data_IF_675097312414
#
_entry.id   IF_675097312414
#
_cell.length_a   1.000
_cell.length_b   1.000
_cell.length_c   1.000
_cell.angle_alpha   90.00
_cell.angle_beta   90.00
_cell.angle_gamma   90.00
#
_symmetry.space_group_name_H-M   'P 1'
#
loop_
_entity.id
_entity.type
_entity.pdbx_description
1 polymer ?
#
# COMPACT_ATOMS: atom_id res chain seq x y z
N UNK A 1 35.86 46.40 5.13
CA UNK A 1 36.39 45.01 4.76
C UNK A 1 36.45 44.43 6.18
N UNK A 2 35.52 43.71 6.93
CA UNK A 2 35.45 42.36 7.58
C UNK A 2 34.83 41.33 7.01
N UNK A 3 36.07 39.98 7.47
CA UNK A 3 35.89 38.64 7.41
C UNK A 3 34.86 37.71 7.73
N UNK A 4 33.21 38.02 7.58
CA UNK A 4 32.39 36.90 8.20
C UNK A 4 32.49 35.90 7.58
N UNK A 5 33.67 34.71 8.19
CA UNK A 5 33.52 33.61 7.99
C UNK A 5 33.80 32.87 9.10
N UNK A 6 33.07 32.99 10.06
CA UNK A 6 32.77 31.86 11.30
C UNK A 6 32.00 30.64 10.78
N UNK A 7 32.31 29.51 11.22
CA UNK A 7 32.13 28.09 10.92
C UNK A 7 31.10 28.01 12.34
N UNK A 8 29.82 27.57 11.91
CA UNK A 8 29.04 27.36 12.63
C UNK A 8 29.22 26.03 13.59
N UNK A 9 29.78 25.93 14.68
CA UNK A 9 29.59 25.19 15.54
C UNK A 9 28.75 24.64 15.76
N UNK A 10 28.22 23.36 15.37
CA UNK A 10 27.56 22.39 16.57
C UNK A 10 27.91 21.40 17.39
N UNK A 11 28.32 22.45 18.63
CA UNK A 11 28.40 21.37 19.64
C UNK A 11 27.12 20.72 19.91
N UNK A 12 27.49 19.16 19.92
CA UNK A 12 26.33 18.27 20.10
C UNK A 12 26.58 18.02 21.27
N UNK A 13 25.96 18.14 22.54
CA UNK A 13 26.17 17.89 23.40
C UNK A 13 25.85 16.95 24.14
N UNK A 14 27.04 15.95 23.53
CA UNK A 14 27.03 14.01 24.39
C UNK A 14 26.59 13.77 25.40
N UNK A 15 25.96 14.85 26.14
CA UNK A 15 25.99 14.33 27.90
C UNK A 15 24.58 14.07 27.97
N UNK A 16 23.95 13.43 27.15
CA UNK A 16 22.85 12.62 27.19
C UNK A 16 23.22 11.40 28.25
N UNK A 17 23.19 11.58 29.65
CA UNK A 17 22.73 10.55 30.86
C UNK A 17 22.22 9.10 30.02
N UNK A 18 23.12 8.09 30.33
CA UNK A 18 22.84 6.91 29.68
C UNK A 18 21.89 6.11 30.67
N UNK A 19 20.46 6.44 30.67
CA UNK A 19 19.47 6.06 31.11
C UNK A 19 20.11 4.66 31.38
N UNK A 20 20.08 3.66 32.55
CA UNK A 20 20.14 2.35 32.78
C UNK A 20 18.98 1.95 32.14
N UNK A 21 18.87 1.36 31.03
CA UNK A 21 18.06 0.32 30.29
C UNK A 21 17.35 -0.67 31.24
N UNK A 22 16.22 -0.66 31.64
CA UNK A 22 15.45 -1.16 32.65
C UNK A 22 15.83 -3.22 32.15
N UNK A 23 16.43 -3.53 32.73
CA UNK A 23 16.86 -5.27 32.51
C UNK A 23 15.68 -5.67 32.24
N UNK A 24 13.99 -5.52 32.07
CA UNK A 24 12.75 -5.68 31.70
C UNK A 24 12.77 -5.27 30.66
N UNK A 25 13.29 -4.25 30.64
CA UNK A 25 12.97 -3.87 28.80
C UNK A 25 13.64 -3.95 28.25
N UNK A 26 15.02 -4.38 28.56
CA UNK A 26 15.96 -5.54 27.62
C UNK A 26 15.50 -6.70 27.12
N UNK A 27 15.10 -7.35 28.32
CA UNK A 27 14.41 -8.66 28.15
C UNK A 27 13.60 -8.84 27.18
N UNK A 28 12.53 -7.90 26.98
CA UNK A 28 11.34 -7.80 26.22
C UNK A 28 12.26 -7.37 24.84
N UNK A 29 12.77 -6.55 24.68
CA UNK A 29 13.60 -5.79 23.58
C UNK A 29 14.35 -7.48 22.51
N UNK A 30 14.95 -7.95 23.17
CA UNK A 30 15.14 -9.47 23.09
C UNK A 30 14.41 -10.34 22.80
N UNK A 31 13.28 -10.65 23.08
CA UNK A 31 12.32 -11.25 22.56
C UNK A 31 11.83 -10.76 21.20
N UNK A 32 11.81 -9.95 20.97
CA UNK A 32 10.89 -9.06 19.60
C UNK A 32 12.70 -9.07 18.74
N UNK A 33 13.70 -9.02 19.21
CA UNK A 33 14.82 -9.50 18.08
C UNK A 33 15.06 -11.02 18.12
N UNK A 34 14.40 -11.92 18.77
CA UNK A 34 14.42 -13.44 18.51
C UNK A 34 12.90 -13.63 17.51
N UNK A 35 11.92 -13.06 17.95
CA UNK A 35 10.95 -13.22 17.32
C UNK A 35 10.84 -12.77 15.49
N UNK A 36 11.40 -11.97 15.24
CA UNK A 36 11.91 -10.94 13.64
C UNK A 36 12.95 -11.88 13.61
N UNK A 37 13.73 -12.60 14.20
CA UNK A 37 14.85 -13.38 13.54
C UNK A 37 14.18 -14.77 13.10
N UNK A 38 13.61 -15.67 14.09
CA UNK A 38 12.57 -16.94 13.66
C UNK A 38 12.13 -16.12 12.43
N UNK A 39 10.86 -15.36 12.32
CA UNK A 39 10.16 -14.99 11.37
C UNK A 39 11.03 -14.81 9.72
N UNK A 40 12.33 -14.32 9.42
CA UNK A 40 13.01 -13.89 8.47
C UNK A 40 13.41 -15.11 7.92
N UNK A 41 14.06 -15.98 9.30
CA UNK A 41 14.85 -17.15 8.50
C UNK A 41 14.20 -18.87 8.38
N UNK A 42 13.07 -18.36 8.86
CA UNK A 42 11.84 -19.52 9.06
C UNK A 42 12.37 -20.88 10.07
N UNK A 43 12.19 -22.01 10.43
CA UNK A 43 12.83 -22.96 11.27
C UNK A 43 14.17 -22.87 11.70
N UNK A 44 14.33 -22.61 12.59
CA UNK A 44 15.93 -22.47 13.62
C UNK A 44 16.33 -22.76 14.75
N UNK A 45 17.18 -23.08 15.09
CA UNK A 45 18.05 -23.85 16.11
C UNK A 45 18.25 -22.65 17.35
N UNK A 46 18.24 -22.80 18.55
CA UNK A 46 18.40 -22.29 19.56
C UNK A 46 19.57 -21.63 19.57
N UNK A 47 19.98 -22.77 19.20
CA UNK A 47 21.98 -22.28 19.13
C UNK A 47 22.15 -21.06 17.34
N UNK A 48 21.51 -21.84 16.69
CA UNK A 48 21.19 -20.85 15.45
C UNK A 48 21.07 -19.28 16.02
N UNK A 49 20.00 -19.30 16.63
CA UNK A 49 19.45 -17.66 16.86
C UNK A 49 20.66 -17.45 17.90
N UNK A 50 21.20 -17.75 18.79
CA UNK A 50 22.03 -17.44 20.11
C UNK A 50 23.73 -16.89 18.78
N UNK A 51 23.89 -17.53 17.73
CA UNK A 51 24.79 -16.83 17.38
C UNK A 51 24.19 -15.23 16.55
N UNK A 52 23.16 -15.50 15.69
CA UNK A 52 22.54 -14.60 15.12
C UNK A 52 22.07 -13.14 15.86
N UNK A 53 21.60 -13.45 16.85
CA UNK A 53 21.13 -12.52 17.75
C UNK A 53 22.22 -11.83 18.79
N UNK A 54 23.34 -12.54 18.99
CA UNK A 54 24.37 -12.42 19.96
C UNK A 54 23.73 -12.26 21.09
N UNK A 55 23.22 -13.45 21.32
CA UNK A 55 22.32 -13.15 22.71
C UNK A 55 23.47 -15.12 23.24
N UNK A 56 24.02 -14.80 24.65
CA UNK A 56 23.98 -16.27 25.28
C UNK A 56 22.91 -16.90 25.14
N UNK A 57 23.45 -18.32 24.93
CA UNK A 57 22.28 -19.57 24.40
C UNK A 57 21.64 -19.41 26.22
N UNK A 58 21.34 -19.53 27.56
CA UNK A 58 20.65 -19.74 28.39
C UNK A 58 19.34 -18.45 28.30
N UNK A 59 19.95 -17.29 28.03
CA UNK A 59 19.12 -16.08 27.71
C UNK A 59 18.42 -16.71 26.12
N UNK A 60 18.79 -17.20 25.34
CA UNK A 60 18.13 -17.23 24.40
C UNK A 60 17.09 -18.31 23.99
N UNK A 61 17.29 -19.46 25.42
CA UNK A 61 16.68 -20.55 25.68
C UNK A 61 15.41 -20.19 26.72
N UNK A 62 15.80 -19.25 27.76
CA UNK A 62 14.32 -18.50 28.14
C UNK A 62 13.35 -17.18 27.65
N UNK A 63 13.86 -17.03 26.42
CA UNK A 63 12.95 -16.05 25.64
C UNK A 63 12.40 -16.70 24.36
N UNK A 64 12.74 -18.12 24.47
CA UNK A 64 12.31 -18.56 23.12
C UNK A 64 11.12 -19.30 24.05
N UNK A 65 11.28 -20.08 25.36
CA UNK A 65 10.17 -20.47 26.16
C UNK A 65 9.37 -19.69 26.31
N UNK A 66 9.49 -18.53 26.40
CA UNK A 66 8.51 -17.32 27.06
C UNK A 66 7.70 -17.21 25.96
N UNK A 67 8.20 -16.86 24.25
CA UNK A 67 7.19 -16.80 22.91
C UNK A 67 6.60 -17.93 22.83
N UNK A 68 6.95 -19.47 22.91
CA UNK A 68 6.34 -20.47 23.31
C UNK A 68 5.15 -20.61 23.92
N UNK A 69 5.37 -20.15 25.14
CA UNK A 69 4.40 -19.82 26.21
C UNK A 69 3.19 -18.81 25.71
N UNK A 70 3.96 -17.96 24.92
CA UNK A 70 2.63 -17.19 24.43
C UNK A 70 1.71 -17.53 22.98
N UNK A 71 2.47 -18.61 22.66
CA UNK A 71 1.58 -18.96 21.28
C UNK A 71 2.55 -18.29 19.69
N UNK A 72 3.16 -17.54 20.23
CA UNK A 72 3.84 -17.37 19.08
C UNK A 72 4.81 -17.48 18.47
N UNK A 73 5.65 -18.89 18.83
CA UNK A 73 6.79 -20.01 18.88
C UNK A 73 5.84 -21.46 18.90
N UNK A 74 6.71 -22.22 17.82
CA UNK A 74 6.45 -23.62 18.46
C UNK A 74 7.71 -24.14 18.11
N UNK A 75 8.08 -25.42 18.57
CA UNK A 75 9.01 -26.60 17.88
C UNK A 75 8.38 -26.74 17.29
N UNK A 76 9.48 -27.37 15.50
CA UNK A 76 9.28 -28.40 14.67
C UNK A 76 10.32 -28.95 14.41
N UNK A 77 10.08 -30.51 14.17
CA UNK A 77 11.05 -31.18 13.76
C UNK A 77 12.45 -30.95 14.15
N UNK A 78 13.68 -31.48 13.76
CA UNK A 78 14.63 -31.66 14.39
C UNK A 78 16.08 -31.28 13.42
N UNK A 79 17.35 -30.44 13.07
CA UNK A 79 17.63 -30.29 12.24
C UNK A 79 18.53 -31.33 11.57
N UNK A 80 18.72 -31.32 10.14
CA UNK A 80 19.69 -32.35 9.80
C UNK A 80 20.75 -31.96 10.46
N UNK A 81 21.60 -33.55 10.74
CA UNK A 81 22.71 -33.74 11.48
C UNK A 81 23.74 -33.58 10.81
N UNK A 82 25.01 -32.56 11.17
CA UNK A 82 25.80 -32.80 10.62
C UNK A 82 27.04 -33.32 11.02
N UNK A 83 26.20 -34.51 11.97
CA UNK A 83 27.22 -35.36 13.27
C UNK A 83 27.54 -34.21 14.86
N UNK A 84 26.37 -35.41 15.53
CA UNK A 84 26.22 -34.76 17.22
C UNK A 84 24.77 -34.84 17.20
N UNK A 85 24.43 -34.42 18.61
CA UNK A 85 22.59 -34.32 18.61
C UNK A 85 22.03 -33.23 17.92
N UNK A 86 20.92 -33.86 17.49
CA UNK A 86 20.68 -33.20 16.66
C UNK A 86 19.45 -32.12 17.48
N UNK A 87 19.51 -30.88 16.93
CA UNK A 87 18.91 -29.90 17.78
C UNK A 87 17.37 -29.55 16.83
N UNK A 88 16.51 -28.93 18.20
CA UNK A 88 14.94 -28.95 18.07
C UNK A 88 15.10 -27.42 16.96
N UNK A 89 14.45 -27.44 16.19
CA UNK A 89 13.98 -26.41 15.52
C UNK A 89 12.88 -25.28 16.40
N UNK A 90 12.88 -24.17 16.11
CA UNK A 90 11.70 -23.75 16.70
C UNK A 90 11.03 -22.61 15.55
N UNK A 91 10.16 -22.54 14.98
CA UNK A 91 9.26 -21.32 14.21
C UNK A 91 8.12 -20.66 14.50
N UNK A 92 8.02 -19.89 14.06
CA UNK A 92 6.67 -18.90 13.46
C UNK A 92 5.69 -19.51 13.89
N UNK A 93 4.45 -18.72 14.43
CA UNK A 93 3.71 -19.25 14.74
C UNK A 93 2.30 -18.43 13.52
N UNK A 94 2.68 -18.59 11.87
CA UNK A 94 1.49 -17.92 11.26
C UNK A 94 -0.14 -17.45 11.43
N UNK A 95 -0.09 -18.97 12.24
CA UNK A 95 -2.06 -18.90 12.54
C UNK A 95 -1.90 -18.04 13.52
N UNK A 96 -1.30 -17.48 14.63
CA UNK A 96 -1.44 -16.97 15.43
C UNK A 96 -2.32 -15.66 15.72
N UNK A 97 -2.15 -15.28 14.01
CA UNK A 97 -3.51 -14.43 13.56
C UNK A 97 -3.59 -14.11 12.19
N UNK A 98 -4.51 -13.44 12.00
CA UNK A 98 -4.84 -13.15 10.42
C UNK A 98 -4.81 -11.39 9.94
N UNK A 99 -4.45 -11.10 9.06
CA UNK A 99 -5.05 -9.86 8.61
C UNK A 99 -5.76 -10.21 7.21
N UNK A 100 -6.34 -8.95 6.80
CA UNK A 100 -6.92 -8.26 5.41
C UNK A 100 -6.60 -7.36 4.83
N UNK A 101 -6.56 -7.20 3.65
CA UNK A 101 -6.14 -6.52 2.92
C UNK A 101 -7.27 -5.93 1.79
N UNK A 102 -7.18 -4.82 1.48
CA UNK A 102 -8.65 -4.26 0.87
C UNK A 102 -8.06 -3.58 -0.10
N UNK A 103 -8.43 -3.54 -1.21
CA UNK A 103 -8.30 -2.87 -2.55
C UNK A 103 -9.39 -2.32 -3.05
N UNK A 104 -9.74 -1.07 -2.81
CA UNK A 104 -11.06 -0.47 -2.71
C UNK A 104 -10.76 0.58 -4.01
N UNK A 105 -11.68 -0.30 -5.46
CA UNK A 105 -11.69 0.04 -6.56
C UNK A 105 -13.09 1.05 -7.00
N UNK A 106 -13.30 1.84 -8.00
CA UNK A 106 -14.24 2.63 -8.29
C UNK A 106 -15.45 1.40 -8.85
N UNK A 107 -15.13 0.76 -9.16
CA UNK A 107 -15.95 -0.49 -9.95
C UNK A 107 -16.57 -2.09 -9.33
N UNK A 108 -14.86 -2.24 -8.57
CA UNK A 108 -14.93 -3.63 -7.69
C UNK A 108 -13.83 -3.10 -6.52
N UNK A 109 -14.67 -4.17 -5.28
CA UNK A 109 -14.12 -4.11 -4.38
C UNK A 109 -12.99 -5.48 -3.88
N UNK A 110 -11.95 -5.68 -3.69
CA UNK A 110 -11.23 -6.88 -3.71
C UNK A 110 -10.64 -7.03 -2.00
N UNK A 111 -10.64 -7.89 -1.83
CA UNK A 111 -10.85 -8.46 0.03
C UNK A 111 -9.37 -9.63 -0.48
N UNK A 112 -8.44 -9.64 0.31
CA UNK A 112 -7.45 -11.29 0.95
C UNK A 112 -7.27 -10.75 2.37
N UNK A 113 -7.43 -12.10 2.35
CA UNK A 113 -7.29 -12.60 3.89
C UNK A 113 -5.82 -13.45 4.16
N UNK A 114 -4.84 -13.03 4.61
CA UNK A 114 -3.71 -13.29 4.79
C UNK A 114 -3.51 -14.01 6.33
N UNK A 115 -2.46 -15.24 6.68
CA UNK A 115 -1.74 -15.37 8.40
C UNK A 115 -0.78 -14.24 7.72
N UNK A 116 -0.06 -14.09 9.41
CA UNK A 116 1.37 -13.72 10.30
C UNK A 116 2.17 -13.59 8.55
N UNK A 117 2.26 -14.77 8.26
CA UNK A 117 3.55 -14.98 6.98
C UNK A 117 2.91 -14.10 6.50
N UNK A 118 1.92 -13.74 5.83
CA UNK A 118 1.38 -12.92 4.38
C UNK A 118 0.73 -14.28 3.78
N UNK A 119 0.70 -15.95 3.82
CA UNK A 119 -0.02 -16.95 3.14
C UNK A 119 -1.24 -16.44 2.88
N UNK A 120 -1.85 -15.77 1.51
CA UNK A 120 -3.23 -16.20 1.33
C UNK A 120 -3.64 -16.79 1.64
N UNK A 121 -5.37 -16.95 2.40
CA UNK A 121 -6.06 -18.54 3.26
C UNK A 121 -7.12 -18.13 2.28
N UNK A 122 -7.75 -16.68 2.05
CA UNK A 122 -9.07 -16.51 0.97
C UNK A 122 -8.91 -15.67 0.29
N UNK A 123 -9.86 -15.25 -0.44
CA UNK A 123 -9.88 -13.93 -1.47
C UNK A 123 -11.58 -13.92 -1.71
N UNK A 124 -11.71 -12.82 -2.23
CA UNK A 124 -13.31 -12.01 -2.41
C UNK A 124 -12.98 -11.07 -3.05
N UNK A 125 -13.61 -10.82 -4.38
CA UNK A 125 -14.20 -9.68 -4.75
C UNK A 125 -15.53 -9.57 -5.44
N UNK A 126 -15.88 -8.59 -5.30
CA UNK A 126 -17.72 -7.85 -5.32
C UNK A 126 -17.22 -6.41 -6.36
N UNK A 127 -18.25 -6.46 -7.34
CA UNK A 127 -18.69 -5.06 -7.64
C UNK A 127 -18.64 -3.92 -6.91
N UNK A 128 -18.32 -2.89 -7.14
CA UNK A 128 -18.53 -1.69 -5.80
C UNK A 128 -20.15 -0.95 -6.42
N UNK A 129 -20.99 -1.32 -5.29
CA UNK A 129 -22.69 -1.17 -5.52
C UNK A 129 -22.61 0.50 -5.12
N UNK A 130 -23.83 0.73 -4.45
CA UNK A 130 -23.58 2.31 -4.19
C UNK A 130 -22.16 3.12 -3.90
N UNK A 131 -21.59 3.73 -4.48
CA UNK A 131 -20.53 4.81 -4.23
C UNK A 131 -20.85 5.62 -2.89
N UNK A 132 -21.76 5.73 -2.59
CA UNK A 132 -21.60 7.11 -1.35
C UNK A 132 -20.95 5.87 -0.20
N UNK A 133 -20.07 6.91 0.73
CA UNK A 133 -19.00 6.82 1.81
C UNK A 133 -19.79 5.26 2.42
N UNK A 134 -20.99 5.83 3.24
CA UNK A 134 -21.78 4.93 4.23
C UNK A 134 -22.01 3.55 3.58
N UNK A 135 -22.46 3.30 2.34
CA UNK A 135 -22.58 2.07 1.46
C UNK A 135 -21.43 1.31 1.52
N UNK A 136 -20.20 1.83 0.98
CA UNK A 136 -19.10 0.94 0.52
C UNK A 136 -18.60 0.65 1.99
N UNK A 137 -18.86 1.70 3.27
CA UNK A 137 -18.00 0.95 4.79
C UNK A 137 -18.82 -0.14 5.03
N UNK A 138 -20.23 -0.38 4.34
CA UNK A 138 -21.01 -1.46 4.93
C UNK A 138 -21.33 -2.43 3.95
N UNK A 139 -20.39 -2.60 2.68
CA UNK A 139 -20.03 -3.23 1.56
C UNK A 139 -18.85 -3.86 2.35
N UNK A 140 -17.89 -2.94 2.92
CA UNK A 140 -16.86 -3.62 3.40
C UNK A 140 -16.84 -4.62 4.61
N UNK A 141 -17.62 -3.94 5.41
CA UNK A 141 -17.87 -4.64 6.84
C UNK A 141 -18.34 -6.20 6.22
N UNK A 142 -18.99 -6.05 5.65
CA UNK A 142 -20.23 -7.26 5.13
C UNK A 142 -18.78 -8.16 4.49
N UNK A 143 -17.66 -8.13 3.58
CA UNK A 143 -16.87 -8.44 2.54
C UNK A 143 -16.08 -8.90 3.54
N UNK A 144 -15.80 -8.70 5.12
CA UNK A 144 -14.59 -9.12 5.71
C UNK A 144 -15.29 -10.06 6.30
N UNK A 145 -16.51 -9.88 7.13
CA UNK A 145 -17.19 -10.82 7.80
C UNK A 145 -17.21 -11.96 6.85
N UNK A 146 -17.70 -11.71 5.53
CA UNK A 146 -17.79 -13.36 4.66
C UNK A 146 -16.47 -13.97 4.71
N UNK A 147 -15.23 -13.44 4.37
CA UNK A 147 -14.27 -14.04 4.59
C UNK A 147 -14.05 -15.11 5.41
N UNK A 148 -14.36 -14.54 6.64
CA UNK A 148 -14.99 -15.40 8.19
C UNK A 148 -15.72 -16.91 8.55
N UNK A 149 -17.04 -16.18 7.15
CA UNK A 149 -18.40 -17.72 7.56
C UNK A 149 -17.26 -18.82 7.12
N UNK A 150 -17.64 -19.64 7.39
CA UNK A 150 -17.98 -20.76 6.70
C UNK A 150 -16.93 -21.57 7.51
N UNK A 151 -16.23 -21.31 7.70
CA UNK A 151 -14.63 -22.00 8.35
C UNK A 151 -14.38 -22.15 10.58
N UNK A 152 -14.94 -23.05 10.87
CA UNK A 152 -14.27 -23.04 12.23
C UNK A 152 -12.92 -23.35 12.14
N UNK A 153 -12.55 -22.55 13.28
CA UNK A 153 -10.66 -22.42 13.84
C UNK A 153 -9.94 -21.44 12.38
N UNK A 154 -10.64 -20.48 11.96
CA UNK A 154 -9.84 -19.61 11.95
C UNK A 154 -8.76 -18.33 12.76
N UNK A 155 -7.79 -17.84 12.72
CA UNK A 155 -7.06 -17.15 13.41
C UNK A 155 -7.55 -15.74 13.46
N UNK A 156 -7.69 -15.10 14.87
CA UNK A 156 -8.27 -14.18 14.75
C UNK A 156 -7.81 -12.79 13.97
N UNK A 157 -8.91 -11.93 13.70
CA UNK A 157 -8.44 -10.72 13.14
C UNK A 157 -7.44 -9.93 13.87
N UNK A 158 -6.35 -9.67 13.24
CA UNK A 158 -5.36 -8.69 14.70
C UNK A 158 -5.15 -7.54 13.14
N UNK A 159 -5.36 -7.31 12.52
CA UNK A 159 -5.42 -5.93 11.37
C UNK A 159 -5.86 -5.97 10.05
N UNK A 160 -6.45 -4.14 9.52
CA UNK A 160 -6.30 -4.34 8.53
C UNK A 160 -5.91 -3.14 7.52
N UNK A 161 -5.39 -3.56 6.56
CA UNK A 161 -4.89 -2.34 5.66
C UNK A 161 -6.13 -2.03 4.01
N UNK A 162 -5.74 -0.91 4.21
CA UNK A 162 -6.77 0.11 2.71
C UNK A 162 -6.31 0.25 1.62
N UNK A 163 -6.26 -0.23 0.62
CA UNK A 163 -5.62 0.99 -0.21
C UNK A 163 -7.42 1.87 -0.84
N UNK A 164 -7.13 2.70 -0.65
CA UNK A 164 -8.53 3.60 -1.34
C UNK A 164 -8.19 4.75 -2.20
N UNK A 165 -8.92 4.51 -3.47
CA UNK A 165 -8.86 5.92 -4.08
C UNK A 165 -8.55 7.32 -3.80
N UNK A 166 -7.68 8.21 -4.83
CA UNK A 166 -7.62 9.89 -4.39
C UNK A 166 -6.40 9.49 -3.02
N UNK A 167 -6.80 11.30 -3.11
CA UNK A 167 -5.84 11.73 -1.75
C UNK A 167 -6.00 10.94 -0.70
N UNK A 168 -4.84 10.73 0.24
CA UNK A 168 -5.62 9.93 1.42
C UNK A 168 -4.80 10.49 2.92
N UNK A 169 -4.77 11.09 3.52
CA UNK A 169 -4.20 11.26 4.74
C UNK A 169 -3.76 10.25 5.84
N UNK A 170 -3.08 9.70 5.76
CA UNK A 170 -2.67 7.94 6.57
C UNK A 170 -2.38 8.43 7.96
N UNK A 171 -2.11 9.42 8.20
CA UNK A 171 -2.05 10.05 10.02
C UNK A 171 -3.37 9.77 10.21
N UNK A 172 -4.28 10.96 10.04
CA UNK A 172 -6.00 10.73 10.45
C UNK A 172 -6.60 9.44 9.68
N UNK A 173 -5.83 9.21 9.05
CA UNK A 173 -6.75 7.89 8.50
C UNK A 173 -7.98 7.73 7.42
N UNK A 174 -8.06 9.60 7.07
CA UNK A 174 -8.92 10.15 6.01
C UNK A 174 -8.71 9.98 4.74
N UNK A 175 -9.51 9.82 3.96
CA UNK A 175 -9.41 10.17 2.20
C UNK A 175 -10.34 11.34 2.01
N UNK A 176 -9.05 12.29 1.66
CA UNK A 176 -9.12 13.60 1.67
C UNK A 176 -10.20 14.17 0.65
N UNK A 177 -10.08 12.87 -0.73
CA UNK A 177 -10.77 13.40 -1.52
C UNK A 177 -10.79 12.49 -2.80
N UNK A 178 -11.75 11.73 -3.46
CA UNK A 178 -11.43 10.31 -4.10
C UNK A 178 -12.65 10.92 -5.54
N UNK A 179 -11.78 11.23 -6.82
CA UNK A 179 -12.99 11.89 -7.83
C UNK A 179 -13.52 10.89 -8.42
N UNK A 180 -13.17 9.74 -8.75
CA UNK A 180 -13.67 8.57 -9.25
C UNK A 180 -14.92 8.04 -7.96
N UNK A 181 -15.21 8.77 -6.69
CA UNK A 181 -16.62 8.15 -6.09
C UNK A 181 -17.52 9.10 -5.53
N UNK A 182 -18.17 8.96 -5.60
CA UNK A 182 -19.42 9.84 -5.67
C UNK A 182 -19.45 10.30 -4.01
N UNK A 183 -18.84 11.50 -3.25
CA UNK A 183 -19.45 11.55 -2.46
C UNK A 183 -18.52 11.72 -0.90
N UNK A 184 -16.96 10.91 -1.71
CA UNK A 184 -15.79 11.37 -1.08
C UNK A 184 -15.11 12.00 -0.85
N UNK A 185 -15.46 13.08 0.14
CA UNK A 185 -14.65 13.82 0.68
C UNK A 185 -14.62 13.78 2.53
N UNK A 186 -13.61 13.84 3.11
CA UNK A 186 -13.04 14.08 4.09
C UNK A 186 -13.65 12.84 4.83
N UNK A 187 -13.65 11.61 4.50
CA UNK A 187 -14.35 10.37 4.94
C UNK A 187 -13.04 10.01 6.00
N UNK A 188 -13.22 9.38 6.86
CA UNK A 188 -13.00 8.82 8.15
C UNK A 188 -13.24 7.04 8.31
N UNK A 189 -12.53 6.95 7.21
CA UNK A 189 -12.37 5.47 7.06
C UNK A 189 -12.05 4.38 7.78
N UNK A 190 -10.65 5.17 8.15
CA UNK A 190 -10.19 4.17 9.16
C UNK A 190 -10.68 4.35 10.44
N UNK A 191 -11.28 5.58 11.06
CA UNK A 191 -11.92 5.56 12.13
C UNK A 191 -13.22 4.44 12.52
N UNK A 192 -14.20 4.13 11.32
CA UNK A 192 -15.61 3.59 10.72
C UNK A 192 -14.32 1.97 10.85
N UNK A 193 -13.84 1.74 10.77
CA UNK A 193 -13.39 0.14 10.54
C UNK A 193 -12.67 -0.05 12.09
N UNK A 194 -12.18 0.57 12.55
CA UNK A 194 -11.59 0.65 13.93
C UNK A 194 -12.03 0.39 15.10
N UNK A 195 -13.30 1.08 14.45
CA UNK A 195 -14.42 0.87 15.66
C UNK A 195 -15.59 -0.21 15.60
N UNK A 196 -15.87 -0.40 14.11
CA UNK A 196 -16.50 -1.76 13.82
C UNK A 196 -15.40 -3.69 14.58
N UNK A 197 -14.41 -3.42 13.99
CA UNK A 197 -13.77 -4.63 13.97
C UNK A 197 -12.72 -4.82 15.29
N UNK A 198 -12.30 -3.45 16.24
CA UNK A 198 -11.65 -3.23 16.96
C UNK A 198 -10.16 -3.84 17.03
N UNK A 199 -9.84 -3.28 15.74
CA UNK A 199 -8.54 -3.84 15.36
C UNK A 199 -7.68 -2.62 14.84
N UNK A 200 -6.21 -2.35 15.02
CA UNK A 200 -5.43 -1.75 14.08
C UNK A 200 -5.86 -1.28 12.26
N UNK A 201 -6.08 -0.33 11.37
CA UNK A 201 -6.45 0.13 10.58
C UNK A 201 -5.33 0.52 10.28
N UNK A 202 -4.15 0.52 8.90
CA UNK A 202 -3.91 1.27 7.72
C UNK A 202 -4.84 1.30 7.04
N UNK A 203 -4.67 2.97 6.19
CA UNK A 203 -5.05 3.44 5.31
C UNK A 203 -3.86 3.86 4.14
N UNK A 204 -4.02 3.79 2.79
CA UNK A 204 -3.25 5.27 2.01
C UNK A 204 -4.12 4.92 0.67
N UNK A 205 -3.52 5.52 -0.10
CA UNK A 205 -3.73 5.49 -1.56
C UNK A 205 -3.72 4.36 -2.33
N UNK A 206 -4.38 3.96 -3.63
CA UNK A 206 -4.17 2.40 -3.75
C UNK A 206 -2.98 2.51 -4.87
N UNK A 207 -2.38 3.63 -5.77
CA UNK A 207 -1.57 3.85 -6.24
C UNK A 207 -0.17 3.24 -5.22
N UNK A 208 -0.01 4.07 -4.30
CA UNK A 208 0.89 3.48 -3.23
C UNK A 208 0.80 2.70 -2.54
N UNK A 209 -0.39 1.70 -2.21
CA UNK A 209 -0.34 0.06 -1.87
C UNK A 209 0.31 -0.71 -3.43
N UNK A 210 0.59 -0.09 -4.78
CA UNK A 210 0.41 -0.99 -5.68
C UNK A 210 2.10 -0.97 -5.79
N UNK A 211 2.78 -0.11 -5.52
CA UNK A 211 4.01 0.18 -5.08
C UNK A 211 4.35 -0.54 -3.65
N UNK A 212 3.69 -0.45 -3.05
CA UNK A 212 4.61 -1.39 -1.71
C UNK A 212 3.90 -2.96 -2.21
N UNK A 213 3.05 -3.17 -3.13
CA UNK A 213 3.20 -4.82 -3.22
C UNK A 213 3.81 -5.34 -4.73
N UNK A 214 4.07 -4.32 -5.29
CA UNK A 214 5.51 -4.58 -6.37
C UNK A 214 6.89 -5.32 -5.13
N UNK A 215 7.15 -3.68 -4.33
CA UNK A 215 8.61 -4.03 -3.41
C UNK A 215 8.49 -4.69 -3.14
N UNK A 216 7.42 -5.41 -1.98
CA UNK A 216 7.04 -6.82 -1.82
C UNK A 216 7.95 -7.59 -2.22
N UNK A 217 6.65 -8.11 -3.38
CA UNK A 217 6.35 -9.32 -4.27
C UNK A 217 6.85 -9.73 -5.29
N UNK A 218 6.58 -8.07 -6.06
CA UNK A 218 7.20 -7.93 -7.50
C UNK A 218 8.48 -7.76 -8.03
N UNK A 219 8.20 -6.89 -9.58
CA UNK A 219 9.34 -6.61 -9.91
C UNK A 219 10.72 -6.03 -8.96
N UNK A 220 10.26 -4.54 -8.06
CA UNK A 220 10.55 -4.44 -7.07
C UNK A 220 11.16 -4.43 -5.85
N UNK A 221 10.95 -5.53 -5.91
CA UNK A 221 11.92 -6.07 -4.74
C UNK A 221 13.41 -5.90 -4.70
N UNK A 222 13.94 -5.22 -3.06
CA UNK A 222 14.89 -5.06 -2.91
C UNK A 222 15.32 -3.90 -3.60
N UNK A 223 14.80 -2.84 -4.40
CA UNK A 223 14.99 -1.48 -4.93
C UNK A 223 14.24 -0.81 -4.07
N UNK A 224 15.06 0.23 -2.84
CA UNK A 224 14.65 1.43 -2.21
C UNK A 224 14.19 2.64 -2.56
N UNK A 225 14.67 2.40 -4.37
CA UNK A 225 14.36 3.82 -5.04
C UNK A 225 13.52 3.54 -6.47
N UNK A 226 12.15 3.76 -6.47
CA UNK A 226 11.51 3.53 -7.50
C UNK A 226 10.28 4.06 -7.39
N UNK A 227 9.67 4.53 -8.88
CA UNK A 227 8.31 4.94 -8.98
C UNK A 227 7.51 4.02 -9.63
N UNK A 228 5.80 3.81 -9.14
CA UNK A 228 5.42 2.91 -9.97
C UNK A 228 4.00 3.56 -10.56
N UNK A 229 3.90 3.37 -11.73
CA UNK A 229 2.80 4.61 -12.46
C UNK A 229 1.82 3.04 -12.35
N UNK A 230 0.57 3.85 -12.20
CA UNK A 230 -0.66 3.30 -12.52
C UNK A 230 -1.44 3.92 -13.63
N UNK A 231 -1.27 3.36 -14.81
CA UNK A 231 -1.86 3.62 -15.85
C UNK A 231 -3.56 2.95 -16.38
N UNK A 232 -4.64 3.24 -16.14
CA UNK A 232 -5.95 2.70 -16.03
C UNK A 232 -6.78 3.67 -16.08
N UNK A 233 -8.02 3.85 -15.39
CA UNK A 233 -9.50 4.29 -15.77
C UNK A 233 -8.44 5.99 -15.27
N UNK A 234 -8.05 6.46 -13.78
CA UNK A 234 -7.20 7.07 -13.43
C UNK A 234 -5.36 6.95 -13.51
N UNK A 235 -4.89 8.00 -13.72
CA UNK A 235 -3.57 7.86 -14.09
C UNK A 235 -2.68 8.89 -12.48
N UNK A 236 -1.98 7.29 -11.87
CA UNK A 236 -1.14 7.89 -10.58
C UNK A 236 -0.01 7.71 -10.47
N UNK A 237 1.15 8.14 -9.72
CA UNK A 237 2.34 6.99 -9.33
C UNK A 237 2.62 7.10 -7.76
N UNK A 238 3.05 6.05 -7.53
CA UNK A 238 3.69 5.74 -6.49
C UNK A 238 4.91 6.15 -6.05
N UNK A 239 5.64 6.69 -5.40
CA UNK A 239 7.08 7.21 -5.35
C UNK A 239 7.50 6.39 -4.22
N UNK A 240 8.84 5.79 -4.24
CA UNK A 240 9.24 5.27 -3.23
C UNK A 240 10.81 5.71 -3.33
N UNK A 241 11.30 6.10 -1.83
CA UNK A 241 12.65 6.72 -1.73
C UNK A 241 13.05 6.23 -0.32
N UNK A 242 14.50 5.65 -0.38
CA UNK A 242 15.12 5.01 0.58
C UNK A 242 13.76 4.00 1.35
N UNK A 243 13.41 2.94 0.65
CA UNK A 243 12.10 1.80 0.61
C UNK A 243 11.08 2.66 1.55
N UNK A 244 10.28 3.59 1.37
CA UNK A 244 9.78 4.42 1.77
C UNK A 244 8.77 4.84 1.49
N UNK A 245 7.59 5.00 1.24
CA UNK A 245 6.64 5.66 0.53
C UNK A 245 6.62 7.05 0.50
N UNK A 246 6.82 7.96 -0.72
CA UNK A 246 6.99 9.48 -0.62
C UNK A 246 5.54 9.64 -0.65
N UNK A 247 4.80 10.75 0.71
CA UNK A 247 3.33 10.69 0.10
C UNK A 247 3.58 12.56 -0.02
N UNK A 248 4.61 13.61 -0.25
CA UNK A 248 4.62 15.02 0.16
C UNK A 248 3.57 15.67 1.67
N UNK A 249 4.13 16.75 1.64
CA UNK A 249 3.64 17.59 2.47
C UNK A 249 1.92 17.48 3.10
N UNK A 250 1.75 17.29 2.15
CA UNK A 250 -0.11 17.79 1.59
C UNK A 250 -0.61 15.91 1.19
N UNK A 251 -0.05 15.11 1.48
CA UNK A 251 -0.22 13.72 0.82
C UNK A 251 -0.60 14.01 -1.19
N UNK A 252 -0.20 14.74 -1.49
CA UNK A 252 -0.42 14.87 -3.06
C UNK A 252 0.91 14.46 -3.79
N UNK A 253 1.80 14.08 -3.27
CA UNK A 253 3.08 13.67 -4.06
C UNK A 253 2.44 12.02 -4.76
N UNK A 254 2.37 11.79 -5.93
CA UNK A 254 2.22 11.36 -6.79
C UNK A 254 0.67 11.54 -8.05
N UNK A 255 0.38 12.56 -7.78
CA UNK A 255 -0.91 12.98 -8.72
C UNK A 255 -0.49 13.59 -9.62
N UNK A 256 0.06 12.34 -10.69
CA UNK A 256 1.04 12.99 -11.82
C UNK A 256 -0.30 13.41 -13.03
N UNK A 257 -1.49 13.00 -12.61
CA UNK A 257 -2.18 12.91 -13.84
C UNK A 257 -2.57 14.63 -13.86
N UNK A 258 -2.17 15.25 -13.13
CA UNK A 258 -1.76 16.69 -13.19
C UNK A 258 -0.64 17.47 -13.65
N UNK A 259 0.02 16.16 -14.35
CA UNK A 259 1.36 17.02 -14.83
C UNK A 259 0.84 17.70 -16.11
N UNK A 260 1.31 18.97 -16.17
CA UNK A 260 1.39 19.86 -17.57
C UNK A 260 2.75 19.62 -18.62
N UNK A 261 2.62 18.91 -19.36
CA UNK A 261 3.17 18.69 -20.67
C UNK A 261 3.62 19.96 -21.79
N UNK A 262 2.44 20.60 -21.85
CA UNK A 262 2.41 21.98 -22.81
C UNK A 262 2.29 23.48 -22.24
N UNK A 263 3.45 23.91 -22.38
CA UNK A 263 3.06 25.68 -21.90
C UNK A 263 1.90 26.44 -22.36
N UNK A 264 1.51 26.06 -23.18
CA UNK A 264 0.12 26.71 -23.81
C UNK A 264 -1.25 26.91 -22.77
N UNK A 265 -1.24 25.62 -22.47
CA UNK A 265 -2.74 25.01 -21.94
C UNK A 265 -2.89 24.88 -20.72
N UNK A 266 -1.55 25.77 -19.89
CA UNK A 266 -2.13 26.30 -18.28
C UNK A 266 -3.38 27.04 -18.36
N UNK A 267 -3.88 27.94 -18.93
CA UNK A 267 -5.22 28.34 -18.65
C UNK A 267 -6.31 27.25 -18.59
N UNK A 268 -5.80 26.48 -19.63
CA UNK A 268 -7.36 25.26 -19.69
C UNK A 268 -7.63 24.40 -18.92
N UNK A 269 -9.29 24.59 -18.37
CA UNK A 269 -9.71 23.38 -17.17
C UNK A 269 -9.17 22.24 -17.59
N UNK A 270 -8.66 21.24 -16.76
CA UNK A 270 -9.17 19.71 -17.01
C UNK A 270 -10.05 19.03 -16.11
N UNK A 271 -10.22 19.71 -15.07
CA UNK A 271 -11.28 19.83 -13.54
C UNK A 271 -10.04 18.44 -13.33
N UNK A 272 -11.32 17.59 -12.30
CA UNK A 272 -10.77 16.59 -11.28
C UNK A 272 -9.35 15.82 -12.28
N UNK A 273 -9.12 15.51 -13.59
CA UNK A 273 -8.69 14.38 -14.15
C UNK A 273 -7.00 15.30 -14.28
N UNK A 274 -6.91 16.31 -14.51
CA UNK A 274 -5.83 16.83 -15.14
C UNK A 274 -5.70 16.72 -16.72
N UNK A 275 -4.07 17.54 -16.80
CA UNK A 275 -4.05 17.23 -18.16
C UNK A 275 -3.47 15.57 -18.79
N UNK A 276 -2.36 15.33 -17.88
CA UNK A 276 -2.22 13.51 -18.70
C UNK A 276 -3.06 12.79 -18.32
N UNK A 277 -4.22 12.77 -17.58
CA UNK A 277 -5.12 11.65 -17.50
C UNK A 277 -6.12 12.42 -18.59
N UNK A 278 -6.40 13.09 -19.19
CA UNK A 278 -7.04 14.23 -19.90
C UNK A 278 -6.42 13.32 -21.81
N UNK A 279 -5.15 13.19 -21.82
CA UNK A 279 -4.57 12.68 -22.82
C UNK A 279 -4.41 10.91 -22.92
N UNK A 280 -4.00 10.19 -21.51
CA UNK A 280 -3.76 9.04 -21.48
C UNK A 280 -4.26 8.25 -21.01
N UNK A 281 -5.15 8.86 -20.14
CA UNK A 281 -6.24 7.77 -19.20
C UNK A 281 -6.96 7.18 -19.81
N UNK A 282 -7.83 6.28 -19.60
CA UNK A 282 -8.74 5.27 -20.22
C UNK A 282 -9.74 5.95 -20.67
N UNK A 283 -10.05 6.45 -20.47
CA UNK A 283 -11.64 7.56 -21.03
C UNK A 283 -11.01 8.06 -22.02
N UNK A 284 -9.63 8.44 -22.33
CA UNK A 284 -9.62 9.19 -23.19
C UNK A 284 -9.01 8.10 -24.20
N UNK A 285 -8.46 7.49 -24.36
CA UNK A 285 -7.72 6.47 -25.20
C UNK A 285 -8.76 5.87 -26.22
N UNK A 286 -9.67 5.23 -24.91
CA UNK A 286 -11.32 4.78 -25.41
C UNK A 286 -12.12 5.65 -26.91
N UNK A 287 -11.88 7.24 -25.93
CA UNK A 287 -12.96 8.27 -27.09
C UNK A 287 -11.81 8.59 -28.56
N UNK A 288 -10.50 9.01 -28.29
CA UNK A 288 -9.55 8.75 -29.67
C UNK A 288 -9.75 7.19 -30.58
N UNK A 289 -10.02 6.01 -29.48
CA UNK A 289 -10.07 5.33 -30.58
C UNK A 289 -11.09 4.80 -31.63
N UNK A 290 -12.72 5.30 -30.95
CA UNK A 290 -14.04 5.21 -31.14
C UNK A 290 -13.66 6.40 -32.56
N UNK A 291 -13.63 7.20 -32.48
CA UNK A 291 -13.37 8.15 -33.55
C UNK A 291 -12.84 7.44 -34.46
N UNK A 292 -11.31 6.92 -34.75
CA UNK A 292 -10.91 6.34 -35.80
C UNK A 292 -10.96 5.15 -35.96
N UNK A 293 -11.93 4.37 -34.95
CA UNK A 293 -12.44 3.24 -35.65
C UNK A 293 -14.00 3.43 -36.39
N UNK A 294 -14.21 4.67 -36.35
CA UNK A 294 -15.42 4.79 -36.95
C UNK A 294 -16.44 3.64 -36.99
N UNK A 295 -16.65 2.91 -35.79
CA UNK A 295 -17.49 2.21 -34.82
C UNK A 295 -18.47 2.86 -33.68
N UNK A 296 -19.57 2.21 -33.79
CA UNK A 296 -20.08 2.51 -32.20
C UNK A 296 -20.55 1.25 -31.28
N UNK A 297 -18.93 1.08 -31.02
CA UNK A 297 -18.53 0.18 -30.57
C UNK A 297 -18.08 1.49 -28.99
N UNK A 298 -18.21 0.26 -27.74
CA UNK A 298 -17.75 1.01 -26.55
C UNK A 298 -16.09 1.24 -26.48
N UNK A 299 -15.67 1.79 -27.55
CA UNK A 299 -14.04 2.09 -27.49
C UNK A 299 -13.35 1.05 -26.61
N UNK A 300 -13.02 -0.24 -26.60
CA UNK A 300 -12.76 -1.63 -25.79
C UNK A 300 -10.87 -0.98 -25.93
N UNK A 301 -10.21 -0.47 -25.19
CA UNK A 301 -8.96 -0.69 -25.37
C UNK A 301 -8.24 -1.97 -25.08
N UNK A 302 -8.48 -3.07 -24.87
CA UNK A 302 -8.44 -4.43 -25.56
C UNK A 302 -8.17 -4.51 -26.83
N UNK A 303 -9.27 -4.11 -27.40
CA UNK A 303 -9.28 -4.09 -28.75
C UNK A 303 -8.27 -3.53 -29.83
N UNK A 304 -8.43 -2.42 -28.84
CA UNK A 304 -7.60 -1.22 -29.43
C UNK A 304 -5.74 -1.92 -29.73
N UNK A 305 -5.62 -2.36 -28.83
CA UNK A 305 -3.86 -3.18 -28.56
C UNK A 305 -4.01 -4.76 -29.42
N UNK A 306 -5.31 -5.05 -29.25
CA UNK A 306 -5.10 -6.53 -30.40
C UNK A 306 -5.19 -5.30 -32.24
N UNK A 307 -5.88 -4.74 -32.19
CA UNK A 307 -5.66 -4.31 -33.66
C UNK A 307 -3.94 -3.91 -33.82
N UNK A 308 -3.74 -3.03 -32.79
CA UNK A 308 -2.08 -2.78 -33.44
C UNK A 308 -1.45 -3.80 -33.26
N UNK A 309 -1.77 -4.73 -32.50
CA UNK A 309 -0.65 -5.98 -32.63
C UNK A 309 -1.38 -6.88 -34.17
N UNK A 310 -2.40 -6.44 -34.57
CA UNK A 310 -2.64 -7.17 -36.06
C UNK A 310 -2.01 -6.20 -37.17
N UNK A 311 -0.92 -5.06 -36.99
CA UNK A 311 -0.59 -4.25 -37.77
C UNK A 311 -1.81 -2.83 -38.25
N UNK A 312 -2.70 -3.06 -37.88
CA UNK A 312 -3.47 -2.21 -37.94
C UNK A 312 -2.97 -0.59 -37.74
N UNK A 313 -2.53 0.65 -38.71
CA UNK A 313 -1.87 1.39 -38.80
C UNK A 313 -2.52 2.77 -37.65
N UNK A 314 -3.90 2.54 -37.52
CA UNK A 314 -4.41 4.22 -37.00
C UNK A 314 -4.73 3.29 -35.37
N UNK A 315 -4.55 1.84 -34.84
CA UNK A 315 -4.27 1.76 -33.87
C UNK A 315 -3.13 2.00 -32.82
N UNK A 316 -1.82 1.37 -34.29
CA UNK A 316 -0.40 1.60 -33.87
C UNK A 316 -0.06 3.28 -33.75
N UNK A 317 -0.28 3.78 -34.63
CA UNK A 317 -0.08 5.17 -34.04
C UNK A 317 -0.60 5.69 -33.03
N UNK A 318 -2.02 5.57 -32.49
CA UNK A 318 -2.82 6.04 -30.90
C UNK A 318 -1.67 5.23 -30.25
N UNK A 319 -1.30 4.07 -30.14
CA UNK A 319 -0.45 3.08 -29.15
C UNK A 319 0.31 4.02 -28.86
N UNK A 320 1.21 4.51 -30.13
CA UNK A 320 2.53 5.33 -30.27
C UNK A 320 2.20 6.34 -29.62
N UNK A 321 1.24 7.16 -29.81
CA UNK A 321 1.38 8.76 -29.21
C UNK A 321 0.75 8.72 -28.11
N UNK A 322 0.11 7.50 -27.25
CA UNK A 322 -0.12 7.72 -25.75
C UNK A 322 1.11 7.40 -24.93
N UNK A 323 1.48 6.07 -25.81
CA UNK A 323 3.42 5.75 -25.47
C UNK A 323 4.21 7.31 -25.36
N UNK A 324 4.59 7.84 -26.43
CA UNK A 324 5.10 9.31 -26.41
C UNK A 324 4.18 10.25 -25.44
N UNK A 325 3.53 10.45 -24.98
CA UNK A 325 2.95 11.43 -24.00
C UNK A 325 3.63 10.97 -22.75
N UNK A 326 3.11 9.77 -22.35
CA UNK A 326 3.16 8.76 -21.00
C UNK A 326 4.81 9.02 -21.07
N UNK A 327 5.79 8.96 -22.11
CA UNK A 327 7.23 8.46 -22.25
C UNK A 327 7.81 10.09 -21.66
N UNK A 328 7.53 10.90 -21.78
CA UNK A 328 7.48 12.68 -21.84
C UNK A 328 7.24 13.15 -20.00
N UNK A 329 6.26 12.51 -19.68
CA UNK A 329 5.75 12.34 -18.34
C UNK A 329 6.67 11.63 -17.31
N UNK A 330 7.33 10.35 -17.67
CA UNK A 330 7.86 9.44 -16.79
C UNK A 330 9.75 10.11 -17.14
N UNK A 331 9.90 10.90 -18.16
CA UNK A 331 11.21 11.51 -18.60
C UNK A 331 11.60 12.74 -17.37
N UNK A 332 10.56 13.40 -17.33
CA UNK A 332 9.89 14.58 -16.31
C UNK A 332 10.42 13.95 -15.04
N UNK A 333 9.62 12.61 -14.50
CA UNK A 333 9.52 12.13 -13.42
C UNK A 333 10.76 11.86 -13.05
N UNK A 334 11.85 10.75 -14.02
CA UNK A 334 13.22 10.30 -13.76
C UNK A 334 13.94 11.71 -13.55
N UNK A 335 13.94 12.78 -14.45
CA UNK A 335 14.86 13.86 -14.35
C UNK A 335 14.67 14.49 -12.90
N UNK A 336 13.84 14.30 -12.26
CA UNK A 336 13.44 14.93 -10.81
C UNK A 336 13.59 13.90 -10.03
N UNK A 337 13.49 12.95 -9.63
CA UNK A 337 13.89 12.19 -8.92
C UNK A 337 14.89 10.71 -8.66
N UNK A 338 15.38 10.66 -10.04
CA UNK A 338 16.34 10.02 -10.30
C UNK A 338 16.10 8.23 -9.77
N UNK A 339 14.95 7.69 -10.23
CA UNK A 339 14.73 6.29 -9.59
C UNK A 339 15.65 5.34 -10.31
N UNK A 340 15.92 4.50 -9.58
CA UNK A 340 16.73 3.12 -10.46
C UNK A 340 15.86 2.46 -11.25
N UNK A 341 14.47 2.74 -11.03
CA UNK A 341 13.50 1.54 -11.47
C UNK A 341 12.24 2.34 -12.05
N UNK A 342 11.62 1.96 -13.06
CA UNK A 342 10.32 2.99 -12.80
C UNK A 342 9.05 1.36 -13.35
N UNK A 343 7.99 1.52 -12.66
CA UNK A 343 7.36 0.33 -12.63
C UNK A 343 6.06 0.46 -13.53
N UNK A 344 5.65 0.23 -14.81
CA UNK A 344 4.29 0.67 -15.66
C UNK A 344 3.17 -0.44 -15.30
N UNK A 345 1.93 0.17 -14.08
CA UNK A 345 1.12 -1.11 -14.28
C UNK A 345 -0.73 -0.24 -14.26
N UNK A 346 -1.57 -1.08 -13.68
CA UNK A 346 -3.06 -0.44 -13.94
C UNK A 346 -3.27 -1.17 -15.03
N UNK A 347 -4.61 -1.53 -15.07
CA UNK A 347 -5.60 -1.91 -16.26
C UNK A 347 -4.76 -1.66 -17.74
N UNK A 348 -3.96 -0.67 -18.34
CA UNK A 348 -3.47 -0.82 -19.42
C UNK A 348 -2.37 -0.65 -19.48
N UNK A 349 -1.62 -0.34 -18.34
CA UNK A 349 -0.29 -0.79 -17.98
C UNK A 349 0.27 -2.60 -18.40
N UNK A 350 -0.74 -2.91 -17.91
CA UNK A 350 -0.76 -4.45 -18.53
C UNK A 350 -0.43 -5.39 -19.52
N UNK A 351 -0.69 -4.18 -21.00
CA UNK A 351 -0.74 -4.46 -22.51
C UNK A 351 1.10 -4.90 -22.93
N UNK A 352 1.77 -4.12 -22.21
CA UNK A 352 3.70 -4.87 -21.86
C UNK A 352 3.68 -3.98 -22.99
N UNK A 353 4.94 -4.98 -24.04
CA UNK A 353 5.84 -4.33 -24.91
C UNK A 353 5.21 -2.81 -25.54
N UNK A 354 4.09 -3.53 -26.42
CA UNK A 354 3.56 -2.56 -27.04
C UNK A 354 3.09 -1.17 -26.40
N UNK A 355 3.10 -0.55 -25.56
CA UNK A 355 3.20 0.85 -24.62
C UNK A 355 4.36 0.93 -23.92
N UNK A 356 5.58 0.12 -23.63
CA UNK A 356 6.87 0.28 -22.77
C UNK A 356 8.18 0.40 -24.28
N UNK A 357 8.08 -0.12 -25.07
CA UNK A 357 8.84 0.14 -26.18
C UNK A 357 8.86 1.65 -26.58
N UNK A 358 8.09 1.97 -27.34
CA UNK A 358 8.22 3.35 -27.38
C UNK A 358 8.32 4.45 -26.29
N UNK A 359 7.58 3.55 -25.28
CA UNK A 359 7.78 4.89 -24.01
C UNK A 359 9.68 4.73 -23.47
N UNK A 360 10.29 3.83 -23.40
CA UNK A 360 11.24 3.50 -23.21
C UNK A 360 12.03 4.60 -24.75
N UNK A 361 12.08 4.50 -25.60
CA UNK A 361 12.02 5.44 -26.71
C UNK A 361 12.50 7.14 -26.22
N UNK A 362 11.36 6.83 -25.97
CA UNK A 362 11.52 8.59 -25.64
C UNK A 362 12.33 9.16 -24.40
N UNK A 363 12.41 8.43 -23.40
CA UNK A 363 12.98 8.11 -21.64
C UNK A 363 14.48 8.40 -22.21
N UNK A 364 14.93 7.19 -22.85
CA UNK A 364 16.28 7.20 -23.47
C UNK A 364 16.96 8.37 -24.53
N UNK A 365 15.94 8.61 -25.43
CA UNK A 365 15.84 10.55 -26.07
C UNK A 365 16.10 11.88 -25.09
N UNK A 366 15.40 11.44 -24.31
CA UNK A 366 15.16 12.53 -23.28
C UNK A 366 16.35 12.83 -21.91
N UNK A 367 16.25 11.23 -21.25
CA UNK A 367 17.54 11.72 -19.92
C UNK A 367 18.33 10.60 -20.74
N UNK A 368 19.45 11.23 -20.02
CA UNK A 368 21.36 10.91 -20.13
C UNK A 368 21.16 9.52 -18.85
N UNK A 369 20.80 9.66 -17.89
CA UNK A 369 20.47 8.40 -17.10
C UNK A 369 19.25 7.61 -16.89
N UNK A 370 19.46 6.67 -17.84
CA UNK A 370 18.21 5.52 -17.97
C UNK A 370 18.31 4.95 -16.98
N UNK A 371 16.52 4.64 -16.24
CA UNK A 371 16.33 3.79 -15.11
C UNK A 371 16.00 2.42 -15.60
N UNK A 372 15.51 1.61 -15.17
CA UNK A 372 14.88 0.56 -15.86
C UNK A 372 13.36 0.68 -16.00
N UNK A 373 12.85 0.36 -17.10
CA UNK A 373 11.17 0.39 -17.42
C UNK A 373 10.59 -0.79 -17.10
N UNK A 374 9.60 -1.29 -16.60
CA UNK A 374 9.03 -2.66 -16.76
C UNK A 374 7.75 -2.55 -16.40
N UNK A 375 6.59 -3.52 -16.96
CA UNK A 375 5.57 -3.83 -16.66
C UNK A 375 5.55 -4.57 -14.78
N UNK A 376 4.43 -4.11 -14.55
CA UNK A 376 4.03 -4.96 -13.03
C UNK A 376 4.30 -6.01 -13.18
N UNK A 377 4.91 -7.39 -12.13
CA UNK A 377 4.72 -8.24 -11.94
C UNK A 377 3.54 -8.75 -11.02
N UNK A 378 2.93 -7.68 -10.51
CA UNK A 378 1.32 -8.16 -9.81
C UNK A 378 0.27 -8.41 -10.29
N UNK A 379 0.52 -7.61 -11.83
CA UNK A 379 -0.67 -6.96 -12.62
C UNK A 379 -1.49 -6.22 -11.88
N UNK A 380 -3.00 -6.38 -11.74
CA UNK A 380 -3.87 -5.92 -11.13
C UNK A 380 -3.64 -6.32 -9.57
N UNK A 381 -2.98 -7.28 -9.05
CA UNK A 381 -3.02 -7.49 -7.53
C UNK A 381 -2.35 -6.95 -6.72
N UNK A 382 -1.39 -5.56 -7.46
CA UNK A 382 -0.29 -5.04 -6.79
C UNK A 382 -1.15 -4.34 -5.22
N UNK A 383 -1.78 -3.36 -5.68
CA UNK A 383 -2.84 -2.87 -4.59
C UNK A 383 -3.34 -3.69 -3.89
N UNK A 384 -4.03 -4.42 -3.88
CA UNK A 384 -4.11 -5.78 -3.13
C UNK A 384 -3.29 -6.71 -1.93
N UNK A 385 -2.34 -6.81 -2.65
CA UNK A 385 -1.06 -6.94 -1.90
C UNK A 385 0.25 -6.36 -1.32
N UNK A 386 0.21 -4.93 -1.30
CA UNK A 386 0.60 -3.72 -0.37
C UNK A 386 -0.82 -3.42 0.02
N UNK A 387 -1.92 -3.93 0.08
CA UNK A 387 -3.26 -3.63 1.20
C UNK A 387 -2.75 -4.76 2.63
N UNK A 388 -2.81 -6.32 2.24
CA UNK A 388 -1.93 -7.13 2.80
C UNK A 388 -0.28 -6.61 3.55
N UNK A 389 0.07 -6.07 2.88
CA UNK A 389 1.64 -5.29 3.46
C UNK A 389 1.59 -4.90 4.34
N UNK A 390 0.35 -3.64 4.64
CA UNK A 390 0.39 -2.64 5.45
C UNK A 390 -0.30 -2.90 6.57
N UNK A 391 -1.34 -3.74 6.50
CA UNK A 391 -1.91 -4.82 7.37
C UNK A 391 -1.10 -5.53 8.48
N UNK A 392 -0.23 -6.11 7.90
CA UNK A 392 1.11 -7.08 8.14
C UNK A 392 2.16 -6.41 9.23
N UNK A 393 2.27 -5.32 8.51
CA UNK A 393 3.27 -4.11 9.25
C UNK A 393 2.45 -3.80 10.59
N UNK A 394 1.29 -3.19 10.74
CA UNK A 394 0.61 -3.03 11.70
C UNK A 394 0.49 -4.24 13.06
N UNK A 395 -0.07 -5.57 12.08
CA UNK A 395 0.34 -7.10 13.40
C UNK A 395 1.15 -6.61 13.69
N UNK A 396 2.33 -6.59 12.97
CA UNK A 396 3.93 -6.97 13.90
C UNK A 396 3.93 -6.18 14.56
N UNK A 397 3.74 -4.57 14.89
CA UNK A 397 3.72 -3.52 15.33
C UNK A 397 3.08 -4.25 17.12
N UNK A 398 1.64 -4.52 16.87
CA UNK A 398 0.68 -4.88 17.50
C UNK A 398 1.59 -5.85 18.67
N UNK A 399 1.45 -6.85 17.94
CA UNK A 399 2.60 -8.32 18.58
C UNK A 399 3.69 -7.68 19.28
N UNK A 400 4.80 -6.72 18.66
CA UNK A 400 5.72 -6.97 19.52
C UNK A 400 5.26 -5.28 20.69
N UNK A 401 4.58 -4.53 20.57
CA UNK A 401 3.56 -3.45 21.64
C UNK A 401 3.18 -4.71 22.67
N UNK A 402 2.59 -5.36 22.41
CA UNK A 402 1.99 -6.71 23.42
C UNK A 402 3.27 -7.59 24.06
N UNK A 403 4.09 -8.00 23.36
CA UNK A 403 5.96 -8.24 24.55
C UNK A 403 6.31 -6.98 25.43
N UNK A 404 6.47 -5.88 24.74
CA UNK A 404 6.88 -4.81 25.49
C UNK A 404 6.07 -4.51 26.93
N UNK A 405 4.44 -4.33 26.84
CA UNK A 405 3.93 -4.21 28.08
C UNK A 405 3.53 -5.68 28.69
N UNK A 406 4.19 -6.46 28.63
CA UNK A 406 4.26 -7.56 29.42
C UNK A 406 2.90 -7.96 29.44
N UNK A 407 2.17 -7.91 28.70
CA UNK A 407 0.65 -8.34 28.85
C UNK A 407 0.26 -10.00 28.24
N UNK A 408 0.12 -10.73 29.56
CA UNK A 408 -0.32 -12.08 29.23
C UNK A 408 -0.86 -12.59 27.98
N UNK A 409 -0.87 -14.12 27.54
CA UNK A 409 -1.88 -14.21 26.58
C UNK A 409 -3.19 -14.38 26.60
N UNK A 410 -3.61 -13.49 27.24
CA UNK A 410 -4.94 -13.51 27.86
C UNK A 410 -5.69 -11.66 27.35
N UNK A 411 -5.13 -11.39 27.50
CA UNK A 411 -5.59 -9.85 27.15
C UNK A 411 -5.91 -9.09 25.95
N UNK A 412 -5.59 -9.73 24.35
CA UNK A 412 -5.84 -8.94 22.75
C UNK A 412 -6.50 -10.49 22.39
N UNK A 413 -6.70 -11.72 22.70
CA UNK A 413 -7.35 -12.78 22.08
C UNK A 413 -8.90 -11.92 22.10
N UNK A 414 -9.00 -10.58 21.11
CA UNK A 414 -9.96 -10.26 20.55
C UNK A 414 -11.45 -11.13 20.75
N UNK A 415 -12.13 -10.60 21.23
CA UNK A 415 -13.72 -10.98 20.63
C UNK A 415 -14.08 -11.79 19.47
N UNK A 416 -13.89 -13.10 19.39
CA UNK A 416 -14.65 -13.22 17.40
C UNK A 416 -15.20 -12.99 16.82
N UNK A 417 -15.41 -12.41 15.97
CA UNK A 417 -16.32 -12.01 15.00
C UNK A 417 -17.72 -12.91 14.29
N UNK A 418 -18.28 -12.97 15.84
CA UNK A 418 -19.96 -13.35 15.98
C UNK A 418 -20.51 -12.95 14.89
N UNK A 419 -21.15 -13.35 14.22
CA UNK A 419 -22.34 -12.70 13.55
C UNK A 419 -22.97 -12.20 14.41
N UNK A 420 -22.86 -11.43 14.99
CA UNK A 420 -24.17 -11.00 15.63
C UNK A 420 -25.46 -10.29 14.70
N UNK A 421 -26.60 -11.01 14.61
CA UNK A 421 -27.84 -11.00 14.24
C UNK A 421 -28.47 -9.35 14.64
N UNK A 422 -28.11 -8.52 14.54
CA UNK A 422 -28.95 -7.60 15.24
C UNK A 422 -28.84 -6.59 14.41
N UNK A 423 -30.16 -6.29 13.35
CA UNK A 423 -30.16 -5.00 12.70
C UNK A 423 -30.50 -3.92 13.58
N UNK A 424 -29.42 -3.31 13.93
CA UNK A 424 -29.17 -1.88 14.70
C UNK A 424 -29.53 -0.74 13.75
N UNK A 425 -30.43 -0.30 14.10
CA UNK A 425 -30.57 1.51 13.66
C UNK A 425 -29.19 2.39 13.68
N UNK A 426 -29.12 2.95 12.48
CA UNK A 426 -28.09 3.83 12.42
C UNK A 426 -28.41 5.20 13.09
N UNK A 427 -27.84 5.73 13.94
CA UNK A 427 -28.39 7.29 14.91
C UNK A 427 -28.18 8.22 13.72
N UNK A 428 -29.10 8.66 13.09
CA UNK A 428 -29.07 10.15 12.62
C UNK A 428 -28.25 10.85 12.47
N UNK A 429 -27.29 11.31 11.66
CA UNK A 429 -26.43 12.64 11.59
C UNK A 429 -27.12 13.44 11.71
N UNK A 430 -27.71 14.10 12.66
CA UNK A 430 -28.28 15.74 12.96
C UNK A 430 -27.85 16.76 12.01
N UNK A 431 -28.01 17.40 10.81
CA UNK A 431 -27.68 19.01 10.22
C UNK A 431 -27.83 19.51 11.29
N UNK A 432 -26.60 20.36 11.64
CA UNK A 432 -25.99 21.78 12.30
C UNK A 432 -26.71 22.35 10.66
N UNK A 433 -28.22 23.13 11.19
CA UNK A 433 -28.06 24.59 10.55
C UNK A 433 -27.76 25.99 11.36
N UNK A 434 -26.83 26.34 10.75
CA UNK A 434 -26.16 27.27 10.45
C UNK A 434 -26.96 28.64 10.15
N UNK A 435 -27.63 29.51 11.16
CA UNK A 435 -28.28 30.72 10.79
C UNK A 435 -27.49 31.53 9.93
N UNK A 436 -27.23 31.98 8.96
CA UNK A 436 -26.80 33.22 8.13
C UNK A 436 -27.31 34.24 8.44
N UNK A 437 -26.44 35.45 9.23
CA UNK A 437 -26.80 36.71 9.42
C UNK A 437 -26.33 37.77 8.38
N UNK A 438 -26.96 38.00 7.65
CA UNK A 438 -26.89 38.80 6.89
C UNK A 438 -26.23 40.31 7.63
N UNK A 439 -24.87 40.58 6.89
CA UNK A 439 -24.31 41.97 7.28
C UNK A 439 -23.71 42.30 6.13
N UNK A 440 -24.68 43.80 5.55
CA UNK A 440 -24.18 44.44 4.40
C UNK A 440 -23.40 45.38 4.91
N UNK A 441 -21.83 45.93 4.15
CA UNK A 441 -21.24 46.56 3.96
C UNK A 441 -20.68 47.09 2.55
N UNK A 442 -20.52 48.44 2.77
CA UNK A 442 -20.27 49.36 1.37
C UNK A 442 -18.72 49.22 1.63
N UNK A 443 -18.13 49.27 0.23
CA UNK A 443 -16.39 49.85 0.09
C UNK A 443 -16.80 51.39 0.27
N UNK A 444 -15.34 52.15 0.04
CA UNK A 444 -15.23 52.82 -0.86
C UNK A 444 -14.09 52.06 -1.47
#
# INVERSE_FOLDING_TARGET
>A
MADDNAPLDFEHDHSATIRKIDPTAMRRLNAIRILDAVRRTGPISRASLAKRTHLSPPAVSALVDSLITRGLLREVGQDVSTGGRRATLVSFVADYGCVVGIDLGSTTVRYALADLSGQVLARRTEPTGNPAPARVMQQIGTGIRTLFSGQAGRPPLVAIGVGAPGMTDVRRGIVIEAANLRGWKDVALKDVLTREFAVPVAIDNDVNMAALGEYWLGCARGEPNFVFIALGRGVGAGIMIDGRIHRGSQWYAGEISHLLLEHTRWRRDFGSQGYLEHHVGAAAIARAWRRQAQSDGDGDISALFAAARQGHLAAARLVTHVATILGVAVANIVTTLDPALVVVGGGIGQVGEQLLEPLRQVVEHVVPNQPLIRATALGGDAQLFGSVLSALRLANRAVSDAILDGAGSGAHATQAVTPDNRSGRVPGIGSRQRHQTRATARLP
#
